data_IF_088253065437
#
_entry.id   IF_088253065437
#
_cell.length_a   1.000
_cell.length_b   1.000
_cell.length_c   1.000
_cell.angle_alpha   90.00
_cell.angle_beta   90.00
_cell.angle_gamma   90.00
#
_symmetry.space_group_name_H-M   'P 1'
#
loop_
_entity.id
_entity.type
_entity.pdbx_description
1 polymer ?
#
# COMPACT_ATOMS: atom_id res chain seq x y z
N UNK A 1 -11.04 12.99 -0.81
CA UNK A 1 -11.28 11.91 -1.80
C UNK A 1 -10.25 12.49 -2.66
N UNK A 2 -8.85 11.43 -2.86
CA UNK A 2 -8.17 11.76 -3.95
C UNK A 2 -8.35 11.54 -5.03
N UNK A 3 -8.44 12.40 -5.90
CA UNK A 3 -8.62 12.16 -7.28
C UNK A 3 -7.96 12.43 -8.43
N UNK A 4 -7.58 11.67 -9.23
CA UNK A 4 -6.76 11.79 -10.16
C UNK A 4 -6.38 13.49 -10.58
N UNK A 5 -5.22 14.12 -11.18
CA UNK A 5 -4.80 15.28 -11.58
C UNK A 5 -5.60 15.80 -12.88
N UNK A 6 -5.90 16.73 -13.31
CA UNK A 6 -6.37 17.55 -14.17
C UNK A 6 -7.38 17.29 -14.10
N UNK A 7 -8.68 17.31 -13.34
CA UNK A 7 -10.01 17.63 -13.64
C UNK A 7 -10.67 18.84 -14.30
N UNK A 8 -11.78 18.87 -15.38
CA UNK A 8 -12.48 19.61 -15.86
C UNK A 8 -12.65 20.45 -14.85
N UNK A 9 -13.37 20.02 -13.70
CA UNK A 9 -14.40 20.30 -12.79
C UNK A 9 -13.32 21.78 -11.58
N UNK A 10 -12.39 21.41 -11.87
CA UNK A 10 -10.57 22.37 -11.11
C UNK A 10 -11.01 23.64 -11.66
N UNK A 11 -11.36 23.73 -13.53
CA UNK A 11 -11.60 24.77 -14.19
C UNK A 11 -12.53 25.66 -14.40
N UNK A 12 -12.62 27.03 -13.46
CA UNK A 12 -14.01 27.83 -13.50
C UNK A 12 -14.17 28.01 -14.87
N UNK A 13 -13.89 27.98 -16.08
CA UNK A 13 -14.14 27.93 -17.39
C UNK A 13 -15.00 26.80 -17.81
N UNK A 14 -14.53 25.96 -17.59
CA UNK A 14 -14.70 24.50 -17.80
C UNK A 14 -16.43 24.28 -17.19
N UNK A 15 -16.57 24.44 -16.34
CA UNK A 15 -17.17 24.14 -14.90
C UNK A 15 -18.52 25.06 -15.30
N UNK A 16 -18.68 26.53 -16.10
CA UNK A 16 -19.46 27.52 -16.48
C UNK A 16 -19.86 27.10 -17.63
N UNK A 17 -18.78 26.72 -18.68
CA UNK A 17 -18.69 26.43 -20.48
C UNK A 17 -19.31 25.19 -20.70
N UNK A 18 -19.01 23.95 -19.71
CA UNK A 18 -18.94 22.82 -19.94
C UNK A 18 -19.74 21.75 -18.79
N UNK A 19 -20.64 22.03 -18.46
CA UNK A 19 -21.39 21.35 -16.92
C UNK A 19 -21.38 20.20 -17.40
N UNK A 20 -22.10 19.72 -18.22
CA UNK A 20 -22.44 18.45 -19.17
C UNK A 20 -20.93 17.70 -18.53
N UNK A 21 -20.07 17.90 -19.30
CA UNK A 21 -18.11 16.89 -19.25
C UNK A 21 -18.07 17.19 -17.87
N UNK A 22 -18.26 18.45 -16.58
CA UNK A 22 -17.52 18.27 -15.69
C UNK A 22 -18.65 16.68 -15.04
N UNK A 23 -20.22 17.25 -15.31
CA UNK A 23 -21.01 16.18 -14.56
C UNK A 23 -20.54 14.87 -14.91
N UNK A 24 -20.38 14.61 -16.33
CA UNK A 24 -19.87 13.16 -16.24
C UNK A 24 -18.49 12.45 -15.90
N UNK A 25 -17.47 13.29 -16.23
CA UNK A 25 -15.90 12.86 -15.27
C UNK A 25 -16.36 12.70 -13.75
N UNK A 26 -17.39 13.81 -13.04
CA UNK A 26 -17.71 13.28 -11.68
C UNK A 26 -18.57 11.81 -11.51
N UNK A 27 -19.58 11.78 -12.32
CA UNK A 27 -20.12 10.10 -12.58
C UNK A 27 -19.28 9.15 -12.32
N UNK A 28 -18.23 9.23 -13.16
CA UNK A 28 -16.66 8.50 -13.75
C UNK A 28 -16.12 8.31 -12.52
N UNK A 29 -16.05 9.17 -11.91
CA UNK A 29 -14.61 9.44 -10.13
C UNK A 29 -15.81 8.60 -9.67
N UNK A 30 -16.88 9.18 -8.79
CA UNK A 30 -17.65 8.43 -7.95
C UNK A 30 -17.94 6.89 -8.61
N UNK A 31 -18.46 6.65 -9.41
CA UNK A 31 -18.32 5.17 -9.72
C UNK A 31 -17.23 4.45 -9.54
N UNK A 32 -15.70 4.80 -9.91
CA UNK A 32 -14.63 4.30 -9.92
C UNK A 32 -14.03 4.63 -7.90
N UNK A 33 -14.60 5.79 -7.48
CA UNK A 33 -14.03 5.65 -5.70
C UNK A 33 -15.59 4.41 -5.25
N UNK A 34 -16.75 3.99 -5.35
CA UNK A 34 -17.81 3.41 -5.32
C UNK A 34 -16.73 1.75 -5.96
N UNK A 35 -16.31 1.72 -6.51
CA UNK A 35 -15.78 0.28 -7.10
C UNK A 35 -14.05 0.23 -6.15
N UNK A 36 -13.61 1.15 -5.78
CA UNK A 36 -12.01 1.08 -4.58
C UNK A 36 -12.53 0.56 -3.29
N UNK A 37 -13.55 1.38 -3.23
CA UNK A 37 -14.07 1.28 -1.04
C UNK A 37 -14.41 -0.10 -1.64
N UNK A 38 -15.45 -0.82 -2.14
CA UNK A 38 -15.74 -2.27 -2.34
C UNK A 38 -15.05 -3.20 -2.46
N UNK A 39 -13.48 -3.03 -3.59
CA UNK A 39 -12.30 -3.71 -3.52
C UNK A 39 -11.71 -3.71 -1.80
N UNK A 40 -11.93 -2.86 -1.04
CA UNK A 40 -10.66 -2.45 -0.28
C UNK A 40 -12.11 -3.17 1.44
N UNK A 41 -12.92 -3.56 0.72
CA UNK A 41 -14.32 -3.66 1.76
C UNK A 41 -14.16 -2.69 3.09
N UNK A 42 -14.32 -1.60 2.50
CA UNK A 42 -14.71 -0.35 3.07
C UNK A 42 -16.48 0.25 3.15
N UNK A 43 -17.07 -0.57 2.82
CA UNK A 43 -18.64 0.23 2.06
C UNK A 43 -19.39 0.30 3.59
N UNK A 44 -18.53 -0.41 4.47
CA UNK A 44 -19.76 -0.08 5.24
C UNK A 44 -19.44 0.52 6.21
N UNK A 45 -18.56 1.43 5.93
CA UNK A 45 -17.50 2.99 6.31
C UNK A 45 -17.99 4.05 5.64
N UNK A 46 -18.36 3.43 4.39
CA UNK A 46 -18.09 4.59 3.52
C UNK A 46 -18.64 6.16 3.45
N UNK A 47 -19.54 5.96 4.72
CA UNK A 47 -20.10 7.50 4.75
C UNK A 47 -19.63 7.98 5.95
N UNK A 48 -18.67 6.79 7.15
CA UNK A 48 -18.12 7.76 7.88
C UNK A 48 -17.28 8.93 7.85
N UNK A 49 -16.93 10.01 8.73
CA UNK A 49 -15.66 11.15 8.21
C UNK A 49 -14.57 10.16 8.63
N UNK A 50 -13.62 10.29 7.70
CA UNK A 50 -11.98 9.32 7.96
C UNK A 50 -10.83 9.59 9.04
N UNK A 51 -12.09 10.56 9.47
CA UNK A 51 -11.33 11.30 11.44
C UNK A 51 -11.86 10.04 12.25
N UNK A 52 -13.26 9.45 12.00
CA UNK A 52 -13.92 8.22 12.91
C UNK A 52 -13.28 6.69 12.23
N UNK A 53 -12.46 6.86 11.25
CA UNK A 53 -11.99 5.18 10.84
C UNK A 53 -11.04 4.80 11.37
N UNK A 54 -10.88 3.45 11.97
CA UNK A 54 -9.95 2.60 13.04
C UNK A 54 -8.61 2.79 11.65
N UNK A 55 -7.11 2.67 12.69
CA UNK A 55 -6.33 2.75 12.29
C UNK A 55 -5.85 2.05 11.10
N UNK A 56 -6.27 0.98 10.80
CA UNK A 56 -6.13 0.05 9.51
C UNK A 56 -7.21 0.20 8.64
N UNK A 57 -8.90 0.98 8.80
CA UNK A 57 -9.67 1.61 7.75
C UNK A 57 -8.55 2.63 7.31
N UNK A 58 -7.86 3.34 8.00
CA UNK A 58 -7.45 4.91 7.35
C UNK A 58 -6.05 4.05 6.39
N UNK A 59 -5.51 3.43 7.06
CA UNK A 59 -4.69 2.44 5.85
C UNK A 59 -5.10 2.08 4.96
N UNK A 60 -5.98 1.13 4.63
CA UNK A 60 -6.59 0.54 3.67
C UNK A 60 -7.24 1.86 2.81
N UNK A 61 -8.07 2.92 3.06
CA UNK A 61 -8.06 3.98 2.77
C UNK A 61 -6.94 4.83 1.88
N UNK A 62 -6.04 4.99 2.43
CA UNK A 62 -4.67 5.21 2.15
C UNK A 62 -4.53 4.26 0.66
N UNK A 63 -4.13 3.05 0.63
CA UNK A 63 -3.99 2.25 -0.48
C UNK A 63 -4.92 2.67 -1.52
N UNK A 64 -6.33 2.87 -0.69
CA UNK A 64 -7.60 3.05 -2.01
C UNK A 64 -7.16 4.46 -2.90
N UNK A 65 -7.14 5.56 -2.22
CA UNK A 65 -6.22 6.95 -2.39
C UNK A 65 -5.34 6.73 -3.65
N UNK A 66 -4.31 5.69 -3.58
CA UNK A 66 -3.17 5.38 -4.71
C UNK A 66 -4.06 4.82 -5.50
N UNK A 67 -4.76 3.61 -5.48
CA UNK A 67 -5.72 3.10 -6.68
C UNK A 67 -6.34 3.65 -7.74
N UNK A 68 -7.25 5.03 -6.75
CA UNK A 68 -7.19 6.11 -7.87
C UNK A 68 -6.99 7.13 -8.52
N UNK A 69 -5.32 6.78 -8.34
CA UNK A 69 -4.36 7.38 -9.34
C UNK A 69 -3.67 6.12 -10.53
N UNK A 70 -4.63 5.20 -10.51
CA UNK A 70 -3.95 3.87 -11.66
C UNK A 70 -2.56 3.65 -11.52
N UNK A 71 -1.71 3.83 -10.73
CA UNK A 71 -0.05 3.51 -10.69
C UNK A 71 0.14 2.29 -11.31
N UNK A 72 1.59 2.03 -12.04
CA UNK A 72 1.91 0.94 -12.33
C UNK A 72 2.97 0.55 -11.23
N UNK A 73 3.55 1.39 -10.60
CA UNK A 73 4.31 1.01 -9.18
C UNK A 73 4.30 1.63 -8.15
N UNK A 74 4.17 1.06 -7.00
CA UNK A 74 3.37 1.42 -5.48
C UNK A 74 4.63 1.43 -4.82
N UNK A 75 5.30 2.43 -4.10
CA UNK A 75 6.05 2.27 -2.94
C UNK A 75 5.76 2.29 -1.58
N UNK A 76 5.38 1.38 -0.82
CA UNK A 76 5.07 1.43 0.84
C UNK A 76 6.18 1.23 1.48
N UNK A 77 6.09 2.18 2.64
CA UNK A 77 7.06 2.21 3.54
C UNK A 77 6.28 2.07 4.93
N UNK A 78 6.26 0.80 5.92
CA UNK A 78 6.09 0.49 6.99
C UNK A 78 4.42 0.85 6.98
N UNK A 79 3.86 0.28 6.33
CA UNK A 79 2.48 -0.19 6.07
C UNK A 79 1.92 -1.16 7.49
N UNK A 80 2.40 -1.92 8.29
CA UNK A 80 2.13 -2.50 9.47
C UNK A 80 2.43 -2.17 10.62
N UNK A 81 2.82 -0.34 10.74
CA UNK A 81 3.15 0.18 11.60
C UNK A 81 1.92 0.42 12.39
N UNK A 82 1.78 0.00 13.73
CA UNK A 82 0.40 0.35 14.79
C UNK A 82 -0.59 -0.30 14.17
N UNK A 83 -0.73 -1.60 13.43
CA UNK A 83 -1.49 -2.07 13.09
C UNK A 83 -1.69 -3.59 13.71
N UNK A 84 -2.95 -4.03 14.20
CA UNK A 84 -3.10 -5.30 14.38
C UNK A 84 -2.98 -6.47 13.40
N UNK A 85 -2.16 -7.81 13.99
CA UNK A 85 -2.53 -9.05 13.10
C UNK A 85 -3.46 -9.54 11.98
N UNK A 86 -4.99 -8.99 12.27
CA UNK A 86 -5.87 -9.26 11.58
C UNK A 86 -5.25 -8.27 10.52
N UNK A 87 -5.28 -7.16 10.87
CA UNK A 87 -5.69 -6.01 9.96
C UNK A 87 -4.75 -5.84 8.89
N UNK A 88 -3.39 -6.25 9.28
CA UNK A 88 -1.90 -6.59 8.41
C UNK A 88 -2.46 -7.46 7.68
N UNK A 89 -3.44 -8.79 7.96
CA UNK A 89 -3.26 -10.08 6.64
C UNK A 89 -4.21 -8.76 5.76
N UNK A 90 -5.62 -8.42 6.54
CA UNK A 90 -6.28 -7.45 5.37
C UNK A 90 -5.75 -7.50 4.20
N UNK A 91 -4.77 -6.27 4.84
CA UNK A 91 -4.06 -4.87 4.21
C UNK A 91 -3.14 -6.08 3.07
N UNK A 92 -2.33 -6.78 3.84
CA UNK A 92 -1.77 -7.97 2.76
C UNK A 92 -2.81 -8.74 1.65
N UNK A 93 -3.83 -9.18 1.71
CA UNK A 93 -4.61 -9.86 0.70
C UNK A 93 -5.03 -8.44 -0.37
N UNK A 94 -4.98 -7.50 0.43
CA UNK A 94 -5.65 -6.35 -0.65
C UNK A 94 -4.35 -5.86 -2.08
N UNK A 95 -3.18 -6.43 -1.29
CA UNK A 95 -2.34 -5.95 -1.73
C UNK A 95 -1.59 -6.88 -3.14
N UNK A 96 -1.79 -8.05 -2.12
CA UNK A 96 -1.86 -9.34 -3.51
C UNK A 96 -2.33 -9.33 -4.56
N UNK A 97 -3.91 -8.90 -4.28
CA UNK A 97 -4.91 -8.64 -5.03
C UNK A 97 -4.70 -7.60 -6.05
N UNK A 98 -4.45 -6.49 -5.84
CA UNK A 98 -3.80 -5.27 -6.30
C UNK A 98 -3.11 -6.45 -7.55
N UNK A 99 -2.08 -6.59 -7.11
CA UNK A 99 -0.68 -7.02 -7.73
C UNK A 99 -1.41 -8.19 -8.89
N UNK A 100 -2.01 -9.33 -8.42
CA UNK A 100 -2.80 -10.68 -9.27
C UNK A 100 -3.63 -9.92 -10.52
N UNK A 101 -4.33 -9.45 -9.54
CA UNK A 101 -5.89 -8.69 -10.82
C UNK A 101 -5.68 -7.38 -11.45
N UNK A 102 -4.32 -6.60 -10.86
CA UNK A 102 -4.91 -5.24 -11.62
C UNK A 102 -3.38 -5.01 -12.07
N UNK A 103 -2.24 -5.83 -12.05
CA UNK A 103 -1.13 -5.74 -12.16
C UNK A 103 0.03 -4.52 -11.83
N UNK A 104 -0.53 -4.50 -10.80
CA UNK A 104 0.22 -3.36 -9.74
C UNK A 104 1.47 -4.02 -9.38
N UNK A 105 2.67 -3.27 -9.51
CA UNK A 105 3.72 -3.65 -8.94
C UNK A 105 4.05 -2.60 -7.25
N UNK A 106 4.60 -3.76 -6.74
CA UNK A 106 4.93 -2.79 -5.45
C UNK A 106 6.24 -3.14 -4.53
N UNK A 107 6.94 -1.98 -4.56
CA UNK A 107 8.01 -2.04 -3.94
C UNK A 107 8.00 -1.63 -2.34
N UNK A 108 8.30 -2.63 -1.13
CA UNK A 108 7.47 -2.26 0.24
C UNK A 108 9.10 -2.23 0.74
N UNK A 109 9.14 -1.58 1.81
CA UNK A 109 9.81 -1.16 2.89
C UNK A 109 8.81 -1.51 4.43
N UNK A 110 9.15 -2.92 5.13
CA UNK A 110 9.64 -3.66 6.06
C UNK A 110 10.27 -4.23 6.83
N UNK A 111 9.34 -4.61 8.15
CA UNK A 111 10.83 -5.12 8.88
C UNK A 111 9.80 -6.63 9.54
N UNK A 112 8.49 -6.79 9.31
CA UNK A 112 8.21 -7.90 9.72
C UNK A 112 7.79 -9.05 8.69
N UNK A 113 9.08 -9.93 8.88
CA UNK A 113 9.22 -11.16 8.10
C UNK A 113 8.23 -11.94 7.42
N UNK A 114 7.13 -12.44 8.47
CA UNK A 114 6.39 -13.21 7.72
C UNK A 114 5.57 -12.03 6.97
N UNK A 115 5.14 -11.21 7.31
CA UNK A 115 4.76 -10.39 6.12
C UNK A 115 4.90 -10.36 4.83
N UNK A 116 6.68 -9.72 4.69
CA UNK A 116 7.38 -9.66 3.90
C UNK A 116 7.60 -11.37 2.85
N UNK A 117 7.52 -12.19 4.00
CA UNK A 117 7.81 -13.63 3.05
C UNK A 117 6.36 -13.77 2.32
N UNK A 118 5.22 -13.38 2.55
CA UNK A 118 4.02 -13.83 2.21
C UNK A 118 4.02 -12.80 1.17
N UNK A 119 4.27 -11.99 0.82
CA UNK A 119 3.79 -10.76 -0.15
C UNK A 119 5.45 -10.72 -1.37
N UNK A 120 6.35 -11.01 -0.49
CA UNK A 120 7.64 -10.14 -1.75
C UNK A 120 8.16 -11.28 -2.81
N UNK A 121 8.86 -11.06 -3.75
CA UNK A 121 9.58 -11.87 -4.28
C UNK A 121 10.34 -11.24 -5.50
N UNK A 122 11.83 -10.54 -5.44
CA UNK A 122 12.60 -10.71 -4.68
C UNK A 122 12.47 -10.22 -3.44
N UNK A 123 13.74 -10.72 -2.21
CA UNK A 123 13.53 -9.75 -1.35
C UNK A 123 15.32 -9.11 -0.93
N UNK A 124 15.17 -7.69 -0.80
CA UNK A 124 16.94 -7.16 -0.69
C UNK A 124 16.77 -6.83 0.95
N UNK A 125 17.77 -7.38 1.77
CA UNK A 125 18.06 -7.25 3.01
C UNK A 125 18.82 -5.79 2.81
N UNK A 126 18.83 -5.18 3.92
CA UNK A 126 19.70 -3.73 4.35
C UNK A 126 19.84 -3.23 5.37
N UNK A 127 21.32 -3.04 5.80
CA UNK A 127 22.06 -2.33 6.83
C UNK A 127 22.62 -1.87 6.65
N UNK A 128 23.16 -0.89 7.80
CA UNK A 128 23.90 0.05 7.69
C UNK A 128 24.87 1.01 6.85
N UNK A 129 23.80 0.96 6.12
CA UNK A 129 23.45 1.97 4.50
C UNK A 129 23.90 0.82 3.75
N UNK A 130 23.95 -0.36 3.46
CA UNK A 130 24.67 -1.37 2.39
C UNK A 130 23.50 -2.18 2.16
N UNK A 131 23.70 -3.20 0.78
CA UNK A 131 22.81 -4.20 0.58
C UNK A 131 23.66 -5.27 1.41
N UNK A 132 23.08 -6.31 2.26
CA UNK A 132 23.88 -7.74 3.22
C UNK A 132 23.65 -8.38 1.83
N UNK A 133 22.32 -8.27 1.45
CA UNK A 133 21.85 -9.77 0.56
C UNK A 133 20.33 -9.45 -0.18
N UNK A 134 20.59 -10.63 -1.63
CA UNK A 134 19.61 -10.44 -1.94
C UNK A 134 18.83 -12.24 -2.42
N UNK A 135 17.86 -12.14 -2.66
CA UNK A 135 17.36 -13.60 -3.05
C UNK A 135 15.66 -14.01 -2.46
N UNK A 136 15.47 -15.11 -2.61
CA UNK A 136 14.05 -15.29 -2.52
C UNK A 136 13.23 -15.11 -0.78
N UNK A 137 12.14 -15.05 -0.52
CA UNK A 137 11.98 -14.95 0.86
C UNK A 137 12.86 -16.23 1.57
N UNK A 138 12.48 -17.51 1.48
CA UNK A 138 13.46 -18.75 2.12
C UNK A 138 14.93 -18.29 2.61
N UNK A 139 15.86 -17.89 0.77
CA UNK A 139 16.85 -17.54 1.49
C UNK A 139 17.63 -16.75 1.86
N UNK A 140 16.74 -15.63 2.23
CA UNK A 140 16.83 -14.64 3.05
C UNK A 140 16.81 -14.86 4.75
N UNK A 141 15.75 -15.72 4.90
CA UNK A 141 15.25 -16.16 6.04
C UNK A 141 16.73 -17.17 6.67
N UNK A 142 16.95 -17.72 6.05
CA UNK A 142 17.72 -19.26 6.06
C UNK A 142 18.92 -17.89 5.87
N UNK A 143 19.51 -17.03 5.75
CA UNK A 143 21.07 -16.40 5.79
C UNK A 143 21.17 -15.72 6.98
N UNK A 144 22.48 -16.91 7.61
CA UNK A 144 23.28 -16.74 8.81
C UNK A 144 23.61 -15.27 8.87
N UNK A 145 23.74 -13.99 7.90
CA UNK A 145 24.22 -12.60 7.75
C UNK A 145 22.71 -11.62 8.62
N UNK A 146 21.82 -12.38 8.03
CA UNK A 146 20.57 -12.22 8.37
C UNK A 146 20.38 -12.01 9.35
N UNK A 147 19.97 -13.51 9.93
CA UNK A 147 19.73 -14.13 11.19
C UNK A 147 20.72 -12.88 12.31
N UNK A 148 22.11 -12.89 12.18
CA UNK A 148 23.12 -12.24 12.67
C UNK A 148 22.62 -10.62 13.17
N UNK A 149 22.21 -10.14 11.92
CA UNK A 149 22.07 -8.82 11.28
C UNK A 149 20.87 -8.30 12.56
N UNK A 150 19.35 -9.15 12.75
CA UNK A 150 18.35 -9.07 13.02
C UNK A 150 17.99 -9.33 14.28
N UNK A 151 18.85 -10.64 14.31
CA UNK A 151 18.50 -11.08 16.07
C UNK A 151 19.54 -11.08 16.86
N UNK A 152 20.45 -10.70 16.46
CA UNK A 152 21.79 -9.69 17.14
C UNK A 152 21.67 -10.83 18.13
N UNK A 153 22.71 -11.54 18.03
CA UNK A 153 23.18 -12.51 18.49
C UNK A 153 24.35 -11.87 19.14
N UNK A 154 24.46 -11.60 20.47
CA UNK A 154 25.32 -10.44 21.04
C UNK A 154 26.88 -11.34 21.60
N UNK A 155 27.52 -11.69 20.00
CA UNK A 155 29.22 -11.72 20.21
C UNK A 155 29.54 -11.01 20.35
N UNK A 156 29.95 -9.97 21.38
CA UNK A 156 30.86 -9.49 21.53
C UNK A 156 31.86 -9.89 20.87
N UNK A 157 32.98 -9.26 19.75
CA UNK A 157 34.06 -9.08 19.91
C UNK A 157 34.63 -8.80 20.66
N UNK A 158 35.17 -9.50 21.61
CA UNK A 158 36.19 -9.05 22.29
C UNK A 158 37.94 -9.37 21.12
N UNK A 159 38.05 -8.23 20.94
CA UNK A 159 39.72 -8.38 20.94
C UNK A 159 39.89 -6.48 21.31
#
# INVERSE_FOLDING_TARGET
>A
MVVPGAQSGERLVDTWLRPNRVKAEEEKLSSRAAEVIEFLQLSVVADELAGNLSGGQKKLLELGRTMMAEPKLVFLDEVGAGVNRTLLATIGDAILRLNQEKGYTFCMIEHDMDFISRLCDPVVVMAAGGVLTRGSPEEVMNNEVVIEAYLGTGRKHQR
#
